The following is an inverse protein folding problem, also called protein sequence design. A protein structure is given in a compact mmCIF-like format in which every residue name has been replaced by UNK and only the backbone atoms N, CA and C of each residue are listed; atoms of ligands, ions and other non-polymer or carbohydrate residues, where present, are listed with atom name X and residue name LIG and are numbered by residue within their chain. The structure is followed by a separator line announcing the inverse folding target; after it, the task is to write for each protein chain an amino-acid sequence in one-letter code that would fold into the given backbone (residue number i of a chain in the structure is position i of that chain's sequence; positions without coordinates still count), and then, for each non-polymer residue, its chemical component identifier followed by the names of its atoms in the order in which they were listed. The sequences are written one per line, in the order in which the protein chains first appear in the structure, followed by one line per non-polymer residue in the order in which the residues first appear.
data_IF_715246894391
#
_entry.id   IF_715246894391
#
_cell.length_a   1.000
_cell.length_b   1.000
_cell.length_c   1.000
_cell.angle_alpha   90.00
_cell.angle_beta   90.00
_cell.angle_gamma   90.00
#
_symmetry.space_group_name_H-M   'P 1'
#
loop_
_entity.id
_entity.type
_entity.pdbx_description
1 polymer ?
#
# COMPACT_ATOMS: atom_id res chain seq x y z
N UNK A 1 -9.76 -5.46 3.43
CA UNK A 1 -10.05 -4.30 2.97
C UNK A 1 -9.96 -3.42 4.40
N UNK A 2 -8.52 -3.03 4.50
CA UNK A 2 -8.27 -1.74 5.28
C UNK A 2 -7.19 -1.62 4.97
N UNK A 3 -7.48 0.42 5.14
CA UNK A 3 -6.17 1.07 5.27
C UNK A 3 -4.67 0.99 5.62
N UNK A 4 -3.76 0.31 5.03
CA UNK A 4 -2.30 0.74 5.56
C UNK A 4 -1.59 1.41 6.06
N UNK A 5 -0.50 1.30 6.93
CA UNK A 5 0.26 2.48 6.87
C UNK A 5 1.03 2.95 5.98
N UNK A 6 1.40 4.25 5.58
CA UNK A 6 2.57 4.68 4.26
C UNK A 6 3.72 5.02 5.36
N UNK A 7 4.44 4.50 4.87
CA UNK A 7 6.19 4.68 5.63
C UNK A 7 6.66 5.72 4.59
N UNK A 8 7.68 7.27 5.16
CA UNK A 8 8.05 7.67 5.01
C UNK A 8 9.37 8.00 4.94
N UNK A 9 10.19 9.15 3.82
CA UNK A 9 11.86 8.72 4.36
C UNK A 9 12.45 9.67 5.91
N UNK A 10 12.87 9.25 6.78
CA UNK A 10 14.01 8.37 6.47
C UNK A 10 13.56 7.00 6.88
N UNK A 11 12.71 6.24 7.47
CA UNK A 11 12.57 4.51 7.23
C UNK A 11 13.40 3.96 6.55
N UNK A 12 14.15 3.20 7.23
CA UNK A 12 14.94 2.11 6.62
C UNK A 12 14.65 0.87 6.10
N UNK A 13 13.18 0.81 6.41
CA UNK A 13 12.36 -0.27 5.72
C UNK A 13 12.62 -0.17 3.98
N UNK A 14 12.47 1.02 3.69
CA UNK A 14 12.11 1.93 2.55
C UNK A 14 13.47 1.55 1.60
N UNK A 15 14.62 1.25 2.49
CA UNK A 15 15.60 0.98 1.56
C UNK A 15 16.15 -0.53 1.32
N UNK A 16 14.95 -1.12 1.91
CA UNK A 16 15.46 -3.06 1.77
C UNK A 16 15.16 -3.54 0.10
N UNK A 17 15.43 -4.41 -0.29
CA UNK A 17 15.11 -4.84 -1.22
C UNK A 17 13.91 -5.65 -1.10
N UNK A 18 13.03 -6.16 -1.91
CA UNK A 18 11.90 -7.19 -1.77
C UNK A 18 12.19 -7.89 -2.45
N UNK A 19 11.59 -9.37 -1.59
CA UNK A 19 11.59 -10.37 -2.47
C UNK A 19 11.01 -10.69 -3.23
N UNK A 20 10.74 -11.81 -4.11
CA UNK A 20 10.37 -12.42 -5.08
C UNK A 20 8.83 -12.77 -4.29
N UNK A 21 7.60 -12.71 -5.28
CA UNK A 21 6.55 -13.50 -4.66
C UNK A 21 6.23 -14.55 -5.50
N UNK A 22 6.27 -16.02 -5.10
CA UNK A 22 6.75 -17.20 -5.66
C UNK A 22 5.27 -17.73 -6.15
N UNK A 23 3.91 -17.09 -5.03
CA UNK A 23 3.19 -17.70 -5.49
C UNK A 23 1.64 -16.61 -5.70
N UNK A 24 0.77 -16.30 -6.06
CA UNK A 24 -0.29 -14.94 -6.15
C UNK A 24 -1.24 -16.60 -5.71
N UNK A 25 -1.53 -15.92 -4.41
CA UNK A 25 -2.74 -16.73 -3.58
C UNK A 25 -3.71 -15.92 -2.89
N UNK A 26 -4.91 -16.22 -2.15
CA UNK A 26 -5.80 -15.73 -1.48
C UNK A 26 -4.99 -14.25 -0.65
N UNK A 27 -4.58 -14.90 0.11
CA UNK A 27 -3.45 -13.85 0.94
C UNK A 27 -2.87 -12.35 0.25
N UNK A 28 -2.13 -12.74 -0.71
CA UNK A 28 -1.43 -11.83 -1.46
C UNK A 28 -2.29 -11.26 -2.45
N UNK A 29 -3.79 -11.66 -2.71
CA UNK A 29 -5.20 -10.80 -3.19
C UNK A 29 -5.56 -9.58 -2.50
N UNK A 30 -5.53 -10.10 -1.11
CA UNK A 30 -5.78 -8.91 0.05
C UNK A 30 -5.10 -8.18 0.27
N UNK A 31 -3.81 -8.21 0.28
CA UNK A 31 -2.93 -7.51 0.08
C UNK A 31 -2.37 -6.40 -1.06
N UNK A 32 -2.93 -6.90 -2.02
CA UNK A 32 -3.36 -6.29 -3.18
C UNK A 32 -4.47 -4.91 -3.07
N UNK A 33 -5.46 -5.91 -2.64
CA UNK A 33 -6.76 -4.96 -2.74
C UNK A 33 -6.60 -4.04 -1.22
N UNK A 34 -5.74 -4.23 -0.53
CA UNK A 34 -5.80 -3.11 1.30
C UNK A 34 -4.61 -2.26 0.58
N UNK A 35 -4.02 -2.45 -0.38
CA UNK A 35 -2.81 -1.52 -1.14
C UNK A 35 -3.38 -0.56 -1.95
N UNK A 36 -4.79 -1.11 -2.53
CA UNK A 36 -5.58 -0.16 -3.25
C UNK A 36 -6.12 0.59 -2.62
N UNK A 37 -6.52 0.40 -1.25
CA UNK A 37 -7.82 0.96 -0.70
C UNK A 37 -7.04 2.10 0.28
N UNK A 38 -5.53 1.75 0.23
CA UNK A 38 -4.75 2.97 0.62
C UNK A 38 -4.56 3.83 -0.52
N UNK A 39 -4.19 3.54 -1.17
CA UNK A 39 -3.52 4.73 -2.20
C UNK A 39 -4.71 5.52 -2.51
N UNK A 40 -5.88 4.80 -2.59
CA UNK A 40 -6.84 5.93 -2.76
C UNK A 40 -7.13 7.19 -1.47
N UNK A 41 -7.08 6.18 -0.61
CA UNK A 41 -7.18 6.95 0.85
C UNK A 41 -6.36 8.06 0.92
N UNK A 42 -4.90 7.98 0.82
CA UNK A 42 -3.69 8.75 0.45
C UNK A 42 -3.96 9.53 -0.40
N UNK A 43 -3.98 9.54 -1.72
CA UNK A 43 -4.81 10.26 -2.69
C UNK A 43 -6.27 11.66 -2.52
N UNK A 44 -6.85 10.87 -1.60
CA UNK A 44 -8.13 12.03 -1.22
C UNK A 44 -7.32 12.93 -0.09
N UNK A 45 -6.16 12.43 0.97
CA UNK A 45 -5.51 13.55 1.44
C UNK A 45 -4.82 14.63 0.98
N UNK A 46 -4.55 14.12 -0.55
CA UNK A 46 -2.96 14.77 -1.16
C UNK A 46 -3.60 16.07 -1.77
N UNK A 47 -5.29 15.99 -1.97
CA UNK A 47 -5.55 17.21 -2.64
C UNK A 47 -6.47 17.22 -3.73
N UNK A 48 -7.42 15.59 -3.70
CA UNK A 48 -8.15 15.86 -4.57
C UNK A 48 -9.79 15.09 -4.33
N UNK A 49 -10.73 15.96 -3.50
CA UNK A 49 -11.82 15.79 -3.43
C UNK A 49 -12.67 15.49 -4.83
N UNK A 50 -13.31 14.06 -4.54
CA UNK A 50 -14.20 13.47 -5.01
C UNK A 50 -15.73 13.82 -4.12
N UNK A 51 -15.93 14.99 -4.41
CA UNK A 51 -17.80 15.22 -4.54
C UNK A 51 -18.50 15.09 -5.55
#
# INVERSE_FOLDING_TARGET
MSVLQVLHIPDERLRKVAKPVEEVNAEIQRIVDDMFETMYAEKVLAGGNPG
#
